data_IF_389233269544
#
_entry.id   IF_389233269544
#
_cell.length_a   1.000
_cell.length_b   1.000
_cell.length_c   1.000
_cell.angle_alpha   90.00
_cell.angle_beta   90.00
_cell.angle_gamma   90.00
#
_symmetry.space_group_name_H-M   'P 1'
#
loop_
_entity.id
_entity.type
_entity.pdbx_description
1 polymer ?
#
# COMPACT_ATOMS: atom_id res chain seq x y z
N UNK A 1 -10.35 1.36 8.99
CA UNK A 1 -8.94 1.44 9.33
C UNK A 1 -8.17 1.20 8.05
N UNK A 2 -7.47 2.47 7.70
CA UNK A 2 -6.63 2.91 6.72
C UNK A 2 -5.29 1.53 6.73
N UNK A 3 -5.33 0.74 5.99
CA UNK A 3 -4.17 -0.40 5.90
C UNK A 3 -3.44 -0.25 5.04
N UNK A 4 -2.14 -1.29 4.80
CA UNK A 4 -1.26 -1.03 4.05
C UNK A 4 -1.61 -1.38 1.93
N UNK A 5 -1.28 -0.61 1.67
CA UNK A 5 -1.61 -0.96 -0.09
C UNK A 5 -0.56 -1.65 -0.51
N UNK A 6 -0.52 -2.12 -1.03
CA UNK A 6 0.45 -3.21 -1.97
C UNK A 6 0.91 -2.07 -3.32
N UNK A 7 1.88 -1.43 -3.75
CA UNK A 7 2.51 -1.26 -5.02
C UNK A 7 3.66 -1.52 -5.60
N UNK A 8 3.42 -1.79 -6.70
CA UNK A 8 4.48 -2.29 -7.99
C UNK A 8 5.24 -1.23 -8.48
N UNK A 9 7.26 -0.97 -7.79
CA UNK A 9 7.42 0.14 -7.89
C UNK A 9 8.32 -0.43 -9.56
N UNK A 10 8.71 0.11 -10.44
CA UNK A 10 8.89 0.29 -11.75
C UNK A 10 10.01 0.44 -11.63
N UNK A 11 11.19 -0.37 -12.82
CA UNK A 11 12.80 0.67 -12.16
C UNK A 11 12.89 0.98 -13.90
N UNK A 12 12.38 2.32 -13.74
CA UNK A 12 12.92 3.04 -15.33
C UNK A 12 14.58 3.20 -15.71
N UNK A 13 15.07 2.53 -15.89
CA UNK A 13 16.88 3.09 -16.09
C UNK A 13 16.52 3.92 -17.11
N UNK A 14 17.80 5.58 -16.52
CA UNK A 14 17.78 6.80 -16.86
C UNK A 14 18.93 6.03 -18.05
N UNK A 15 19.07 6.48 -19.11
CA UNK A 15 19.64 6.14 -20.32
C UNK A 15 20.57 6.84 -19.97
N UNK A 16 20.88 8.00 -20.29
CA UNK A 16 21.78 9.10 -20.52
C UNK A 16 21.62 9.55 -18.97
N UNK A 17 22.96 10.11 -17.98
CA UNK A 17 22.87 10.87 -17.19
C UNK A 17 23.68 12.03 -17.74
N UNK A 18 22.38 13.25 -17.81
CA UNK A 18 22.46 14.64 -18.18
C UNK A 18 22.22 16.22 -16.96
N UNK A 19 23.01 17.03 -16.96
CA UNK A 19 22.29 18.26 -16.00
C UNK A 19 22.77 17.36 -14.83
N UNK A 20 22.24 17.58 -13.39
CA UNK A 20 22.09 17.30 -12.06
C UNK A 20 22.65 15.56 -12.31
N UNK A 21 22.21 14.81 -12.73
CA UNK A 21 22.17 13.83 -12.59
C UNK A 21 23.30 13.03 -13.06
N UNK A 22 24.34 13.93 -13.51
CA UNK A 22 25.86 13.93 -14.29
C UNK A 22 26.66 13.85 -12.87
N UNK A 23 26.00 14.18 -11.63
CA UNK A 23 26.98 13.90 -10.16
C UNK A 23 26.74 11.97 -10.05
N UNK A 24 26.23 11.69 -10.50
CA UNK A 24 25.55 9.84 -10.10
C UNK A 24 26.22 9.39 -11.47
N UNK A 25 27.09 9.90 -12.12
CA UNK A 25 28.09 9.22 -13.12
C UNK A 25 28.65 7.75 -12.47
N UNK A 26 28.44 6.36 -13.06
CA UNK A 26 28.83 5.35 -12.66
C UNK A 26 28.34 4.61 -11.68
N UNK A 27 26.69 5.33 -11.37
CA UNK A 27 25.89 4.48 -10.68
C UNK A 27 25.04 3.93 -11.64
N UNK A 28 24.11 3.02 -11.48
CA UNK A 28 22.97 2.61 -12.28
C UNK A 28 21.52 3.80 -11.48
N UNK A 29 20.80 4.86 -12.30
CA UNK A 29 20.01 5.51 -11.83
C UNK A 29 18.25 5.00 -12.30
N UNK A 30 17.39 5.21 -11.57
CA UNK A 30 15.99 4.59 -11.87
C UNK A 30 15.25 5.37 -11.74
N UNK A 31 14.28 5.82 -12.45
CA UNK A 31 12.97 6.78 -11.79
C UNK A 31 12.25 5.80 -10.93
N UNK A 32 11.86 5.79 -10.12
CA UNK A 32 10.64 4.34 -9.80
C UNK A 32 9.26 4.51 -10.08
N UNK A 33 8.77 4.42 -10.85
CA UNK A 33 6.92 4.91 -10.55
C UNK A 33 6.47 3.71 -9.77
N UNK A 34 5.55 4.34 -9.25
CA UNK A 34 4.20 3.04 -8.27
C UNK A 34 3.56 3.22 -9.11
N UNK A 35 3.03 1.65 -9.28
CA UNK A 35 1.58 1.17 -10.17
C UNK A 35 0.37 0.56 -9.27
N UNK A 36 -0.38 0.45 -9.81
CA UNK A 36 -0.95 -0.83 -9.03
C UNK A 36 -1.80 -1.61 -10.45
N UNK A 37 -1.16 -1.52 -11.52
CA UNK A 37 -0.98 -2.48 -12.42
C UNK A 37 -0.23 -2.89 -13.84
N UNK A 38 0.37 -3.64 -12.93
CA UNK A 38 1.66 -4.30 -13.59
C UNK A 38 1.38 -4.75 -15.18
N UNK A 39 0.48 -5.35 -15.15
CA UNK A 39 0.08 -6.10 -16.51
C UNK A 39 -0.49 -4.92 -17.51
N UNK A 40 0.00 -3.62 -17.46
CA UNK A 40 0.02 -2.54 -18.67
C UNK A 40 1.18 -1.90 -18.63
N UNK A 41 2.42 -2.71 -18.14
CA UNK A 41 3.65 -1.68 -18.27
C UNK A 41 4.19 -1.55 -19.98
N UNK A 42 3.35 -2.92 -20.59
CA UNK A 42 3.81 -3.35 -22.33
C UNK A 42 2.96 -1.81 -22.61
N UNK A 43 2.30 -1.13 -22.10
CA UNK A 43 1.98 -0.06 -23.32
C UNK A 43 1.88 1.20 -22.64
N UNK A 44 3.61 1.52 -22.30
CA UNK A 44 4.52 2.62 -21.61
C UNK A 44 4.54 3.31 -23.01
N UNK A 45 4.42 4.92 -22.91
CA UNK A 45 4.44 5.44 -23.90
C UNK A 45 5.69 6.85 -23.63
N UNK A 46 5.55 7.04 -21.97
CA UNK A 46 6.52 8.30 -21.32
C UNK A 46 6.32 7.68 -19.54
N UNK A 47 7.41 8.10 -18.81
CA UNK A 47 7.08 8.56 -18.01
C UNK A 47 6.50 10.06 -17.37
N UNK A 48 5.91 10.22 -16.17
CA UNK A 48 5.78 11.86 -15.59
C UNK A 48 6.03 11.73 -14.63
N UNK A 49 6.78 13.04 -13.84
CA UNK A 49 6.83 13.90 -13.10
C UNK A 49 6.56 15.43 -12.65
N UNK A 50 6.02 15.62 -11.85
CA UNK A 50 5.36 16.72 -11.52
C UNK A 50 6.65 17.80 -11.68
N UNK A 51 6.66 19.04 -12.36
CA UNK A 51 7.59 20.10 -12.80
C UNK A 51 7.89 20.54 -11.69
N UNK A 52 7.27 21.13 -10.54
CA UNK A 52 7.63 22.06 -9.25
C UNK A 52 7.37 20.93 -7.80
N UNK A 53 7.13 19.76 -8.59
CA UNK A 53 7.55 18.50 -7.27
C UNK A 53 8.91 18.64 -6.24
N UNK A 54 9.25 18.26 -5.50
CA UNK A 54 10.55 18.36 -4.96
C UNK A 54 11.34 16.38 -5.05
N UNK A 55 11.83 15.96 -5.32
CA UNK A 55 12.68 14.55 -5.70
C UNK A 55 14.06 14.77 -4.91
N UNK A 56 14.44 13.47 -4.61
CA UNK A 56 15.79 12.87 -4.57
C UNK A 56 16.22 11.84 -5.04
N UNK A 57 17.55 11.68 -5.20
CA UNK A 57 18.12 10.20 -5.61
C UNK A 57 18.69 9.80 -4.64
N UNK A 58 18.23 8.26 -4.18
CA UNK A 58 18.48 7.35 -2.76
C UNK A 58 19.05 6.51 -2.90
N UNK A 59 20.21 5.92 -2.17
CA UNK A 59 20.88 4.75 -2.71
C UNK A 59 20.39 3.70 -1.91
N UNK A 60 19.49 2.51 -2.63
CA UNK A 60 19.27 1.68 -2.38
C UNK A 60 20.10 0.24 -2.02
N UNK A 61 19.33 -0.81 -1.29
CA UNK A 61 20.13 -1.64 -0.57
C UNK A 61 20.71 -2.31 -1.85
N UNK A 62 20.56 -2.89 -2.75
CA UNK A 62 21.16 -3.27 -3.84
C UNK A 62 21.95 -2.62 -4.62
N UNK A 63 22.87 -1.31 -3.63
CA UNK A 63 23.53 -0.45 -5.07
C UNK A 63 22.96 0.58 -5.64
N UNK A 64 21.91 0.29 -6.43
CA UNK A 64 21.45 1.06 -7.07
C UNK A 64 20.84 2.30 -6.39
N UNK A 65 20.37 3.44 -8.12
CA UNK A 65 20.08 4.47 -7.11
C UNK A 65 18.66 5.13 -7.67
N UNK A 66 17.78 5.52 -6.63
CA UNK A 66 16.25 5.70 -7.09
C UNK A 66 15.98 6.97 -6.80
N UNK A 67 15.51 8.02 -8.30
CA UNK A 67 14.69 9.12 -8.23
C UNK A 67 13.52 8.76 -7.88
N UNK A 68 12.92 9.05 -6.53
CA UNK A 68 11.55 9.40 -5.99
C UNK A 68 11.35 10.18 -4.69
N UNK A 69 9.92 10.81 -4.26
CA UNK A 69 9.97 11.14 -2.97
C UNK A 69 10.87 10.95 -2.07
N UNK A 70 10.85 12.08 -1.00
CA UNK A 70 11.92 11.56 0.42
C UNK A 70 10.42 10.72 1.17
N UNK A 71 9.00 10.59 0.98
CA UNK A 71 8.01 10.43 1.67
C UNK A 71 8.48 9.19 1.19
N UNK A 72 8.77 8.83 -0.23
CA UNK A 72 8.62 6.96 -0.54
C UNK A 72 9.98 6.41 0.38
N UNK A 73 10.91 7.23 -0.07
CA UNK A 73 12.39 7.08 0.09
C UNK A 73 12.62 6.55 1.74
N UNK A 74 11.17 6.93 2.71
CA UNK A 74 11.78 7.25 4.07
C UNK A 74 10.87 5.48 4.36
N UNK A 75 9.44 5.51 3.41
CA UNK A 75 8.21 4.08 3.71
C UNK A 75 9.55 3.18 3.27
N UNK A 76 10.24 3.65 1.90
CA UNK A 76 11.10 2.33 1.72
C UNK A 76 12.06 2.29 2.46
N UNK A 77 13.11 2.62 3.38
CA UNK A 77 13.71 2.77 4.41
C UNK A 77 13.45 1.64 5.41
N UNK A 78 11.71 1.74 5.95
CA UNK A 78 11.44 0.15 6.80
C UNK A 78 10.61 -0.82 6.45
N UNK A 79 10.88 -0.85 5.14
CA UNK A 79 10.37 -2.09 4.58
C UNK A 79 11.59 -2.90 3.78
N UNK A 80 13.02 -2.98 4.16
CA UNK A 80 14.33 -3.88 4.43
C UNK A 80 14.75 -3.63 2.65
N UNK A 81 14.35 -2.79 2.14
CA UNK A 81 14.56 -2.00 0.60
C UNK A 81 15.97 -0.69 0.93
N UNK A 82 16.63 -0.73 1.83
CA UNK A 82 17.87 0.18 1.63
C UNK A 82 18.80 -0.41 2.63
N UNK A 83 20.05 0.22 2.53
CA UNK A 83 21.51 -0.43 3.09
C UNK A 83 21.19 -0.58 4.47
N UNK A 84 20.42 0.51 5.59
CA UNK A 84 20.43 0.21 6.78
C UNK A 84 18.48 0.33 7.58
N UNK A 85 18.17 -0.05 7.77
CA UNK A 85 16.56 -0.18 8.48
C UNK A 85 16.03 1.06 8.83
N UNK A 86 15.31 2.05 8.48
CA UNK A 86 15.13 3.49 8.89
C UNK A 86 15.92 4.72 8.43
N UNK A 87 16.82 3.94 7.75
CA UNK A 87 17.99 5.03 6.68
C UNK A 87 17.63 5.66 6.05
N UNK A 88 17.51 6.89 5.69
CA UNK A 88 17.94 6.93 4.23
C UNK A 88 19.00 7.69 3.42
N UNK A 89 19.81 7.51 2.86
CA UNK A 89 20.52 7.78 2.15
C UNK A 89 20.43 8.49 0.76
N UNK A 90 20.53 10.00 0.81
CA UNK A 90 19.70 10.40 -0.09
C UNK A 90 21.46 10.96 -0.94
N UNK A 91 21.77 11.13 -2.05
CA UNK A 91 22.76 11.59 -2.84
C UNK A 91 22.10 12.55 -3.26
N UNK A 92 21.12 13.10 -3.91
CA UNK A 92 21.36 14.46 -4.58
C UNK A 92 19.83 14.86 -4.28
N UNK A 93 19.58 16.45 -4.55
CA UNK A 93 18.02 16.62 -4.38
C UNK A 93 17.72 17.24 -5.69
N UNK A 94 16.63 16.88 -6.25
CA UNK A 94 16.13 17.18 -7.47
C UNK A 94 14.99 18.00 -7.53
N UNK A 95 14.13 18.71 -8.55
CA UNK A 95 13.47 18.91 -8.47
C UNK A 95 12.03 18.28 -10.16
N UNK A 96 11.23 18.01 -10.32
CA UNK A 96 10.60 17.44 -11.61
C UNK A 96 11.25 18.20 -12.61
N UNK A 97 11.50 19.55 -13.03
CA UNK A 97 12.18 20.51 -14.00
C UNK A 97 13.63 19.74 -14.17
N UNK A 98 14.84 19.34 -13.52
CA UNK A 98 15.81 18.41 -13.24
C UNK A 98 15.38 16.99 -13.83
N UNK A 99 14.23 16.53 -14.08
CA UNK A 99 14.06 15.28 -14.65
C UNK A 99 13.49 15.48 -15.92
N UNK A 100 12.95 16.75 -16.40
CA UNK A 100 12.35 16.38 -18.19
C UNK A 100 13.14 15.78 -18.69
N UNK A 101 12.33 15.69 -20.08
CA UNK A 101 13.53 14.84 -21.06
C UNK A 101 14.23 14.11 -20.99
N UNK A 102 14.63 13.33 -20.04
CA UNK A 102 15.44 12.16 -19.68
C UNK A 102 14.98 11.17 -20.33
N UNK A 103 15.70 10.31 -21.08
CA UNK A 103 15.68 8.98 -22.01
C UNK A 103 15.27 7.59 -20.66
N UNK A 104 14.39 7.24 -20.79
CA UNK A 104 14.41 6.31 -19.92
C UNK A 104 14.55 4.95 -20.80
N UNK A 105 15.26 3.64 -20.14
CA UNK A 105 14.58 2.26 -20.69
C UNK A 105 13.72 1.85 -19.42
N UNK A 106 12.19 1.73 -20.05
CA UNK A 106 11.29 1.18 -19.60
C UNK A 106 11.28 -0.46 -19.19
N UNK A 107 10.42 -1.14 -18.55
CA UNK A 107 10.84 -2.73 -18.79
C UNK A 107 9.17 -2.74 -19.40
N UNK A 108 9.10 -4.01 -20.23
CA UNK A 108 8.13 -4.49 -20.75
C UNK A 108 8.22 -3.59 -22.19
N UNK A 109 8.02 -2.16 -22.14
CA UNK A 109 7.67 -1.41 -22.73
C UNK A 109 7.91 -1.57 -24.61
N UNK A 110 7.55 -1.34 -25.68
CA UNK A 110 7.42 -1.53 -27.15
C UNK A 110 8.67 -0.62 -27.59
N UNK A 111 8.58 0.46 -26.67
CA UNK A 111 9.25 0.94 -27.07
C UNK A 111 10.79 1.29 -26.44
N UNK A 112 12.15 1.20 -26.88
CA UNK A 112 13.24 0.89 -26.71
C UNK A 112 13.50 2.15 -25.73
N UNK A 113 13.14 3.40 -26.00
CA UNK A 113 13.29 4.84 -25.21
C UNK A 113 12.00 5.22 -25.07
N UNK A 114 11.84 5.36 -23.42
CA UNK A 114 10.67 6.20 -23.37
C UNK A 114 11.07 7.50 -23.02
N UNK A 115 10.65 8.93 -22.71
CA UNK A 115 10.97 10.29 -22.09
C UNK A 115 10.17 10.65 -20.75
N UNK A 116 11.06 11.40 -19.81
CA UNK A 116 9.97 11.59 -18.92
C UNK A 116 9.27 13.19 -19.49
N UNK A 117 7.60 13.52 -19.21
CA UNK A 117 7.06 14.20 -19.70
C UNK A 117 6.25 14.90 -18.07
N UNK A 118 6.00 15.83 -18.40
CA UNK A 118 5.17 17.08 -17.47
C UNK A 118 3.95 16.32 -16.81
N UNK A 119 3.39 16.03 -15.96
CA UNK A 119 1.89 15.83 -15.45
C UNK A 119 1.69 17.07 -14.38
N UNK A 120 0.86 17.84 -14.28
CA UNK A 120 0.74 19.17 -13.59
C UNK A 120 -0.12 18.21 -12.50
N UNK A 121 -1.12 17.00 -12.48
CA UNK A 121 -1.82 16.90 -11.65
C UNK A 121 -1.25 16.11 -10.62
N UNK A 122 -0.24 15.61 -10.46
CA UNK A 122 0.24 13.98 -9.72
C UNK A 122 0.17 14.99 -8.08
N UNK A 123 0.33 13.82 -7.73
CA UNK A 123 -0.34 14.03 -5.81
C UNK A 123 1.21 13.20 -5.40
N UNK A 124 2.25 14.36 -5.03
CA UNK A 124 3.44 14.05 -4.04
C UNK A 124 3.16 13.48 -3.00
N UNK A 125 2.29 12.95 -2.38
CA UNK A 125 1.80 12.91 -1.24
C UNK A 125 1.10 11.08 -1.44
N UNK A 126 1.33 9.90 -2.30
CA UNK A 126 0.78 8.86 -3.08
C UNK A 126 2.20 8.65 -3.77
N UNK A 127 2.41 7.31 -3.41
CA UNK A 127 3.81 6.78 -4.04
C UNK A 127 4.53 6.93 -4.96
N UNK A 128 5.54 7.05 -5.19
CA UNK A 128 6.64 7.86 -5.77
C UNK A 128 7.30 9.09 -5.70
N UNK A 129 6.06 9.63 -6.18
CA UNK A 129 5.88 11.62 -7.06
C UNK A 129 6.02 10.87 -8.37
N UNK A 130 6.38 9.92 -9.21
CA UNK A 130 6.87 9.24 -10.27
C UNK A 130 5.50 8.54 -10.66
N UNK A 131 5.16 8.88 -12.05
CA UNK A 131 4.39 7.68 -12.68
C UNK A 131 4.40 7.30 -14.43
N UNK A 132 3.96 5.64 -13.78
CA UNK A 132 4.34 5.61 -15.98
C UNK A 132 3.17 6.59 -16.30
N UNK A 133 3.00 6.52 -17.77
CA UNK A 133 1.83 6.85 -18.86
C UNK A 133 1.96 5.36 -19.84
N UNK A 134 0.39 4.75 -19.15
CA UNK A 134 -0.02 3.91 -20.24
C UNK A 134 -1.50 4.56 -20.74
N UNK A 135 -1.22 4.83 -22.10
CA UNK A 135 -2.61 6.06 -22.86
C UNK A 135 -3.32 4.94 -23.63
N UNK A 136 -3.62 4.03 -23.19
CA UNK A 136 -4.30 3.04 -23.60
C UNK A 136 -5.26 2.30 -22.88
N UNK A 137 -4.80 2.58 -21.32
CA UNK A 137 -5.72 2.18 -20.34
C UNK A 137 -5.70 2.99 -18.94
N UNK A 138 -5.71 3.77 -19.44
CA UNK A 138 -5.61 5.34 -18.19
C UNK A 138 -5.77 6.19 -19.24
N UNK A 139 -7.27 6.55 -19.12
CA UNK A 139 -7.88 8.44 -19.62
C UNK A 139 -6.97 9.45 -19.16
N UNK A 140 -6.21 9.35 -17.86
CA UNK A 140 -5.43 10.61 -17.10
C UNK A 140 -4.26 11.17 -18.29
N UNK A 141 -3.41 9.99 -18.29
CA UNK A 141 -2.65 9.10 -19.37
C UNK A 141 -2.30 9.82 -20.72
N UNK A 142 -3.78 9.28 -21.64
CA UNK A 142 -4.05 9.65 -22.83
C UNK A 142 -4.54 10.88 -22.86
N UNK A 143 -5.11 11.89 -21.96
CA UNK A 143 -5.62 13.19 -22.01
C UNK A 143 -4.24 14.01 -21.90
N UNK A 144 -2.96 13.78 -21.07
CA UNK A 144 -2.10 14.61 -20.82
C UNK A 144 -1.08 14.24 -21.72
N UNK A 145 -0.65 13.12 -22.81
CA UNK A 145 -0.26 12.99 -23.85
C UNK A 145 -0.58 13.39 -25.24
N UNK A 146 -2.06 13.52 -25.45
CA UNK A 146 -2.81 14.08 -26.44
C UNK A 146 -2.81 15.41 -26.73
N UNK A 147 -2.83 16.22 -25.08
CA UNK A 147 -2.79 17.86 -25.24
C UNK A 147 -0.51 18.56 -24.97
N UNK A 148 0.14 17.28 -25.08
CA UNK A 148 1.15 17.01 -25.13
C UNK A 148 1.44 17.49 -27.02
N UNK A 149 0.97 16.23 -27.53
CA UNK A 149 0.93 16.55 -29.10
C UNK A 149 0.57 17.40 -29.72
N UNK A 150 -1.22 18.12 -29.08
CA UNK A 150 -1.27 19.02 -29.57
C UNK A 150 -0.86 20.47 -29.49
N UNK A 151 -0.36 20.74 -28.83
CA UNK A 151 -0.06 21.98 -28.20
C UNK A 151 1.37 22.29 -28.25
N UNK A 152 2.28 22.58 -29.45
CA UNK A 152 3.44 22.70 -29.42
C UNK A 152 4.03 23.72 -28.54
N UNK A 153 3.51 24.67 -28.21
CA UNK A 153 4.20 25.78 -27.19
C UNK A 153 3.66 25.23 -25.60
N UNK A 154 3.25 24.52 -24.78
CA UNK A 154 3.46 23.54 -23.93
C UNK A 154 4.30 22.73 -24.12
N UNK A 155 4.93 22.20 -25.06
CA UNK A 155 6.01 21.55 -25.15
C UNK A 155 7.07 22.30 -24.77
N UNK A 156 7.39 23.28 -25.75
CA UNK A 156 8.04 24.35 -25.85
C UNK A 156 8.51 25.21 -24.10
N UNK A 157 7.46 25.15 -23.50
CA UNK A 157 7.59 25.77 -22.39
C UNK A 157 8.17 24.77 -21.20
N UNK A 158 8.19 23.61 -20.97
CA UNK A 158 8.75 22.64 -20.38
C UNK A 158 10.14 22.11 -21.29
N UNK A 159 10.44 22.18 -22.15
CA UNK A 159 12.14 22.39 -22.55
C UNK A 159 11.82 21.02 -23.38
N UNK A 160 10.80 20.57 -24.13
CA UNK A 160 10.73 18.99 -24.43
C UNK A 160 10.63 19.56 -26.33
N UNK A 161 11.48 18.52 -26.77
CA UNK A 161 11.27 18.52 -28.49
C UNK A 161 10.08 17.44 -28.63
N UNK A 162 10.55 17.71 -29.85
CA UNK A 162 9.15 17.04 -30.86
C UNK A 162 9.29 15.29 -30.71
N UNK A 163 10.39 14.88 -30.86
CA UNK A 163 10.85 13.53 -31.31
C UNK A 163 11.14 12.67 -29.21
N UNK A 164 10.47 13.55 -28.60
CA UNK A 164 9.86 13.17 -27.30
C UNK A 164 8.26 12.96 -27.00
N UNK A 165 8.02 13.42 -27.69
CA UNK A 165 6.17 13.25 -27.62
C UNK A 165 5.95 12.98 -29.22
N UNK A 166 6.02 13.26 -30.23
CA UNK A 166 5.39 13.04 -31.29
C UNK A 166 5.52 12.12 -31.58
N UNK A 167 6.36 10.60 -31.49
CA UNK A 167 6.09 9.50 -32.48
C UNK A 167 5.73 8.61 -31.40
N UNK A 168 5.29 8.91 -30.13
CA UNK A 168 4.94 7.87 -28.97
C UNK A 168 3.65 8.01 -29.55
N UNK A 169 2.86 6.55 -29.88
CA UNK A 169 1.50 6.21 -30.36
C UNK A 169 0.92 5.47 -29.04
N UNK A 170 -0.39 6.05 -29.00
CA UNK A 170 -1.03 4.70 -28.47
C UNK A 170 -1.21 3.14 -28.42
N UNK A 171 0.29 2.30 -28.06
CA UNK A 171 -0.01 0.82 -27.79
C UNK A 171 -1.19 0.04 -26.91
N UNK A 172 -2.10 -0.41 -27.95
CA UNK A 172 -2.87 -1.36 -27.72
C UNK A 172 -2.63 -3.18 -26.61
N UNK A 173 -2.99 -2.69 -25.44
CA UNK A 173 -2.42 -3.55 -24.41
C UNK A 173 -3.35 -5.12 -24.19
N UNK A 174 -4.55 -4.40 -23.57
CA UNK A 174 -5.86 -5.38 -23.62
C UNK A 174 -7.37 -4.66 -24.11
N UNK A 175 -7.76 -5.74 -24.57
CA UNK A 175 -9.14 -5.62 -25.02
C UNK A 175 -10.32 -5.38 -24.36
N UNK A 176 -10.61 -4.77 -24.07
CA UNK A 176 -12.10 -4.55 -23.11
C UNK A 176 -13.48 -4.92 -23.79
N UNK A 177 -14.50 -5.88 -23.73
CA UNK A 177 -15.60 -6.16 -24.63
C UNK A 177 -16.41 -4.74 -23.94
N UNK A 178 -16.87 -4.14 -25.40
CA UNK A 178 -17.74 -2.84 -25.36
C UNK A 178 -16.65 -1.36 -25.54
N UNK A 179 -15.81 -1.73 -25.46
CA UNK A 179 -14.73 -0.38 -25.52
C UNK A 179 -13.62 -0.72 -26.17
N UNK A 180 -12.95 -1.55 -26.39
CA UNK A 180 -12.19 -2.50 -27.49
C UNK A 180 -10.64 -2.18 -27.04
N UNK A 181 -9.44 -2.33 -27.91
CA UNK A 181 -8.59 -2.15 -27.27
C UNK A 181 -7.89 -1.05 -26.86
N UNK A 182 -8.40 0.04 -26.79
CA UNK A 182 -7.77 0.90 -26.34
C UNK A 182 -8.94 2.09 -25.56
N UNK A 183 -9.32 1.21 -24.94
CA UNK A 183 -10.41 2.02 -24.05
C UNK A 183 -10.01 3.17 -23.46
N UNK A 184 -9.38 3.69 -22.88
CA UNK A 184 -8.89 5.17 -22.24
C UNK A 184 -9.32 6.00 -23.75
N UNK A 185 -8.87 5.75 -24.48
CA UNK A 185 -9.22 6.44 -26.03
C UNK A 185 -10.54 6.49 -26.06
N UNK A 186 -11.18 5.33 -26.12
CA UNK A 186 -12.82 5.39 -26.52
C UNK A 186 -13.47 6.24 -25.38
N UNK A 187 -12.87 6.04 -24.32
CA UNK A 187 -13.84 6.61 -23.02
C UNK A 187 -13.72 8.34 -23.12
N UNK A 188 -12.25 8.79 -23.25
CA UNK A 188 -12.05 10.11 -23.34
C UNK A 188 -12.45 10.76 -24.96
N UNK A 189 -12.80 9.86 -25.65
CA UNK A 189 -13.59 10.64 -26.98
C UNK A 189 -15.03 10.52 -26.64
N UNK A 190 -15.79 9.45 -25.72
CA UNK A 190 -17.46 9.17 -25.55
C UNK A 190 -17.68 10.40 -24.67
N UNK A 191 -16.76 10.45 -23.23
CA UNK A 191 -16.89 11.84 -22.77
C UNK A 191 -17.12 13.06 -22.85
N UNK A 192 -16.31 13.17 -24.54
CA UNK A 192 -15.80 14.55 -24.75
C UNK A 192 -14.88 14.97 -23.66
N UNK A 193 -13.62 14.56 -23.36
CA UNK A 193 -12.88 14.99 -22.45
C UNK A 193 -11.49 15.61 -22.78
N UNK A 194 -11.72 17.15 -22.79
CA UNK A 194 -10.45 17.66 -23.64
C UNK A 194 -9.00 18.30 -23.01
N UNK A 195 -9.32 17.92 -21.87
CA UNK A 195 -8.36 18.44 -21.27
C UNK A 195 -7.84 17.86 -19.85
N UNK A 196 -6.23 17.84 -19.63
CA UNK A 196 -6.29 16.91 -18.07
C UNK A 196 -7.28 17.51 -17.02
N UNK A 197 -7.73 18.58 -17.09
CA UNK A 197 -8.57 19.83 -15.97
C UNK A 197 -10.21 19.27 -15.99
N UNK A 198 -10.23 18.14 -16.96
CA UNK A 198 -12.03 17.75 -17.03
C UNK A 198 -12.18 16.75 -16.02
N UNK A 199 -11.44 16.51 -14.46
CA UNK A 199 -11.08 15.87 -13.63
C UNK A 199 -12.04 15.09 -13.35
N UNK A 200 -13.76 15.03 -12.88
CA UNK A 200 -15.16 14.74 -12.84
C UNK A 200 -15.04 13.73 -14.14
N UNK A 201 -14.87 14.13 -15.16
CA UNK A 201 -15.45 12.97 -16.47
C UNK A 201 -14.01 12.14 -16.77
N UNK A 202 -12.59 12.28 -16.16
CA UNK A 202 -11.59 11.48 -16.09
C UNK A 202 -11.67 10.45 -14.80
N UNK A 203 -12.50 10.98 -13.96
CA UNK A 203 -12.38 10.28 -12.47
C UNK A 203 -13.20 8.84 -13.17
N UNK A 204 -14.73 9.32 -13.66
CA UNK A 204 -16.27 8.56 -13.99
C UNK A 204 -15.32 7.80 -15.50
N UNK A 205 -14.37 8.03 -15.92
CA UNK A 205 -13.85 7.24 -17.58
C UNK A 205 -12.29 6.41 -16.81
N UNK A 206 -11.73 7.01 -15.06
CA UNK A 206 -10.29 5.55 -14.71
C UNK A 206 -11.78 4.68 -13.93
N UNK A 207 -12.33 4.82 -13.10
CA UNK A 207 -13.61 4.05 -12.31
C UNK A 207 -14.17 3.37 -13.65
N UNK A 208 -14.29 3.29 -14.72
CA UNK A 208 -15.20 2.54 -15.43
C UNK A 208 -14.16 1.56 -16.21
N UNK A 209 -13.35 2.27 -16.67
CA UNK A 209 -11.77 1.60 -17.37
C UNK A 209 -11.41 0.32 -16.31
N UNK A 210 -10.87 1.18 -15.35
CA UNK A 210 -9.97 0.25 -14.42
C UNK A 210 -10.72 -1.08 -14.19
N UNK A 211 -11.91 -1.11 -13.62
CA UNK A 211 -13.29 -1.99 -13.25
C UNK A 211 -13.50 -2.94 -14.25
N UNK A 212 -13.78 -2.49 -15.28
CA UNK A 212 -14.47 -3.55 -16.65
C UNK A 212 -12.74 -4.29 -16.97
N UNK A 213 -11.85 -3.70 -17.20
CA UNK A 213 -10.40 -3.58 -17.56
C UNK A 213 -9.99 -4.91 -16.48
N UNK A 214 -10.29 -4.96 -15.17
CA UNK A 214 -9.93 -5.82 -14.66
C UNK A 214 -10.81 -7.64 -14.66
N UNK A 215 -11.33 -7.26 -14.86
CA UNK A 215 -12.63 -8.52 -14.92
C UNK A 215 -13.07 -8.77 -16.41
N UNK A 216 -12.87 -8.10 -16.98
CA UNK A 216 -13.31 -8.39 -18.48
C UNK A 216 -12.27 -8.66 -19.29
N UNK A 217 -11.40 -7.76 -19.23
CA UNK A 217 -9.92 -7.64 -19.97
C UNK A 217 -9.55 -8.31 -20.65
N UNK A 218 -8.51 -8.73 -21.45
CA UNK A 218 -7.90 -9.85 -22.04
C UNK A 218 -6.50 -9.03 -22.75
N UNK A 219 -5.49 -9.85 -22.22
CA UNK A 219 -4.19 -9.29 -22.52
C UNK A 219 -4.19 -9.85 -24.22
N UNK A 220 -3.35 -8.56 -24.51
CA UNK A 220 -2.88 -8.64 -26.27
C UNK A 220 -1.90 -8.79 -26.21
N UNK A 221 -1.07 -9.23 -25.52
CA UNK A 221 0.71 -8.63 -25.59
C UNK A 221 1.39 -9.38 -24.38
N UNK A 222 2.52 -10.14 -25.08
CA UNK A 222 3.36 -10.37 -23.51
C UNK A 222 3.06 -11.92 -23.58
N UNK A 223 3.71 -12.54 -22.69
CA UNK A 223 3.91 -14.43 -22.29
C UNK A 223 2.20 -14.28 -21.94
N UNK A 224 1.40 -13.39 -21.12
CA UNK A 224 0.36 -13.80 -20.95
C UNK A 224 -1.40 -13.31 -22.22
N UNK A 225 -0.62 -13.68 -23.09
CA UNK A 225 -1.44 -12.97 -24.22
C UNK A 225 -2.65 -14.21 -24.66
N UNK A 226 -4.03 -13.43 -24.24
CA UNK A 226 -5.40 -14.37 -24.16
C UNK A 226 -5.72 -14.63 -23.32
N UNK A 227 -5.08 -14.43 -21.96
CA UNK A 227 -5.39 -14.56 -20.60
C UNK A 227 -6.48 -13.02 -19.45
N UNK A 228 -7.14 -13.71 -18.93
CA UNK A 228 -7.85 -12.59 -18.18
C UNK A 228 -7.07 -11.95 -17.59
N UNK A 229 -7.37 -10.73 -17.53
CA UNK A 229 -6.14 -9.40 -16.44
C UNK A 229 -6.16 -9.67 -15.59
N UNK A 230 -7.50 -10.46 -14.29
CA UNK A 230 -7.41 -10.82 -13.29
C UNK A 230 -6.34 -11.99 -13.03
N UNK A 231 -5.86 -12.61 -14.06
CA UNK A 231 -5.08 -14.09 -14.27
C UNK A 231 -4.00 -13.77 -14.21
N UNK A 232 -3.66 -12.67 -15.38
CA UNK A 232 -2.43 -12.22 -15.87
C UNK A 232 -1.53 -11.10 -14.89
N UNK A 233 -2.12 -10.60 -13.91
CA UNK A 233 -1.82 -9.63 -13.55
C UNK A 233 -0.82 -10.26 -12.35
N UNK A 234 -0.76 -10.96 -11.17
CA UNK A 234 -0.19 -11.66 -10.94
C UNK A 234 1.32 -12.52 -11.16
N UNK A 235 0.84 -12.80 -12.35
CA UNK A 235 2.02 -13.70 -13.39
C UNK A 235 3.20 -12.47 -13.38
N UNK A 236 2.42 -11.66 -14.53
CA UNK A 236 3.50 -10.52 -15.15
C UNK A 236 3.72 -9.76 -13.62
N UNK A 237 3.46 -9.67 -12.53
CA UNK A 237 4.28 -8.74 -11.45
C UNK A 237 4.82 -9.66 -11.01
N UNK A 238 4.90 -11.03 -11.02
CA UNK A 238 6.03 -11.70 -10.54
C UNK A 238 7.19 -12.11 -11.41
N UNK A 239 7.00 -12.32 -12.67
CA UNK A 239 8.01 -11.88 -13.69
C UNK A 239 8.84 -10.86 -13.49
N UNK A 240 8.02 -9.71 -13.46
CA UNK A 240 9.29 -8.69 -13.22
C UNK A 240 10.02 -8.39 -12.10
N UNK A 241 9.57 -8.82 -11.11
CA UNK A 241 10.44 -9.04 -9.97
C UNK A 241 11.22 -9.70 -10.56
N UNK A 242 11.07 -11.25 -10.80
CA UNK A 242 12.33 -11.94 -10.94
C UNK A 242 13.35 -11.79 -12.35
N UNK A 243 12.90 -10.91 -12.36
CA UNK A 243 13.93 -10.28 -13.80
C UNK A 243 14.80 -9.20 -13.44
N UNK A 244 14.26 -8.27 -11.98
CA UNK A 244 14.73 -7.62 -11.25
C UNK A 244 14.53 -5.87 -11.98
N UNK A 245 13.21 -6.37 -12.35
CA UNK A 245 12.61 -5.20 -13.23
C UNK A 245 11.82 -3.91 -12.28
N UNK A 246 11.46 -4.64 -11.18
CA UNK A 246 9.91 -4.47 -10.40
C UNK A 246 10.48 -4.41 -8.89
N UNK A 247 9.81 -4.06 -8.14
CA UNK A 247 9.56 -4.24 -6.70
C UNK A 247 8.91 -4.33 -5.64
N UNK A 248 8.31 -4.72 -4.60
CA UNK A 248 7.11 -4.68 -4.00
C UNK A 248 7.29 -3.29 -3.18
N UNK A 249 6.25 -2.60 -2.76
CA UNK A 249 6.57 -1.32 -2.02
C UNK A 249 5.46 -1.46 -1.47
N UNK A 250 4.90 -1.16 0.32
CA UNK A 250 3.80 -0.69 0.92
C UNK A 250 3.88 0.67 1.13
N UNK A 251 2.25 1.07 1.22
CA UNK A 251 1.66 2.40 1.41
C UNK A 251 0.74 2.62 2.57
N UNK A 252 0.33 3.34 3.47
CA UNK A 252 -0.77 3.93 3.53
C UNK A 252 -2.08 4.21 2.79
N UNK A 253 -3.24 3.45 2.32
CA UNK A 253 -3.88 3.85 1.34
C UNK A 253 -4.53 5.05 1.46
N UNK A 254 -4.56 5.76 2.57
CA UNK A 254 -4.73 7.28 2.69
C UNK A 254 -3.76 7.94 4.00
N UNK A 255 -3.75 9.13 4.26
CA UNK A 255 -2.66 9.67 5.19
C UNK A 255 -3.06 9.40 6.30
N UNK A 256 -2.42 8.74 7.21
CA UNK A 256 -2.52 8.37 8.27
C UNK A 256 -1.54 9.35 9.53
N UNK A 257 -2.02 9.89 10.54
CA UNK A 257 -1.54 10.28 11.51
C UNK A 257 -1.53 10.10 12.49
N UNK A 258 -0.30 9.70 13.48
CA UNK A 258 -0.34 9.32 14.77
C UNK A 258 -0.54 10.62 15.95
N UNK A 259 -0.46 10.04 16.82
CA UNK A 259 -1.03 10.68 18.14
C UNK A 259 0.17 11.87 18.16
N UNK A 260 1.08 11.46 17.90
CA UNK A 260 2.43 12.21 18.06
C UNK A 260 2.69 13.99 16.99
N UNK A 261 2.07 13.83 15.92
CA UNK A 261 1.91 14.20 14.94
C UNK A 261 3.01 14.60 13.45
N UNK A 262 3.38 12.58 13.86
CA UNK A 262 3.80 12.43 12.53
C UNK A 262 3.24 11.96 11.78
N UNK A 263 3.41 11.52 10.99
CA UNK A 263 2.75 11.05 8.98
C UNK A 263 3.45 9.37 9.03
N UNK A 264 2.53 8.89 9.17
CA UNK A 264 2.81 7.17 9.63
C UNK A 264 3.16 6.75 8.36
N UNK A 265 3.59 5.29 8.14
CA UNK A 265 4.57 4.86 7.00
C UNK A 265 4.11 3.33 7.11
N UNK A 266 3.96 2.25 5.87
CA UNK A 266 4.21 1.16 6.58
C UNK A 266 5.41 0.56 6.82
N UNK A 267 5.66 -0.03 7.86
CA UNK A 267 6.95 -0.64 8.28
C UNK A 267 6.81 -2.54 8.03
N UNK A 268 8.21 -2.90 7.43
CA UNK A 268 8.27 -4.47 7.92
C UNK A 268 9.03 -4.55 8.60
N UNK A 269 8.34 -5.04 9.71
CA UNK A 269 9.26 -5.21 11.52
C UNK A 269 9.04 -6.20 12.57
N UNK A 270 9.30 -6.97 12.67
CA UNK A 270 9.09 -8.58 13.69
C UNK A 270 8.45 -7.95 14.70
N UNK A 271 7.07 -8.52 15.00
CA UNK A 271 5.66 -8.36 15.31
C UNK A 271 4.91 -9.30 15.84
N UNK A 272 4.65 -9.54 17.31
CA UNK A 272 3.27 -10.45 17.81
C UNK A 272 2.30 -10.07 17.15
N UNK A 273 1.26 -10.95 16.81
CA UNK A 273 0.05 -10.57 16.53
C UNK A 273 -0.97 -11.36 16.70
N UNK A 274 -2.21 -11.40 16.31
CA UNK A 274 -3.23 -11.96 16.72
C UNK A 274 -3.69 -12.74 15.50
N UNK A 275 -3.56 -13.85 14.89
CA UNK A 275 -3.96 -14.25 13.44
C UNK A 275 -5.60 -14.52 13.35
N UNK A 276 -6.18 -13.78 13.13
CA UNK A 276 -7.73 -13.80 13.21
C UNK A 276 -8.04 -13.64 11.56
N UNK A 277 -7.20 -13.83 11.07
CA UNK A 277 -6.70 -14.19 9.14
C UNK A 277 -6.83 -15.75 9.18
N UNK A 278 -6.89 -16.65 10.14
CA UNK A 278 -7.39 -17.97 10.40
C UNK A 278 -8.89 -18.19 10.04
N UNK A 279 -8.87 -19.12 9.13
CA UNK A 279 -9.71 -19.62 8.83
C UNK A 279 -10.53 -20.19 9.42
N UNK A 280 -10.12 -21.41 9.94
CA UNK A 280 -11.33 -21.99 10.85
C UNK A 280 -12.13 -20.79 12.01
N UNK A 281 -10.68 -20.53 12.61
CA UNK A 281 -10.93 -18.88 13.52
C UNK A 281 -11.91 -18.15 13.04
N UNK A 282 -12.19 -17.62 12.06
CA UNK A 282 -12.98 -16.56 11.37
C UNK A 282 -14.12 -17.56 10.50
N UNK A 283 -13.82 -18.38 10.50
CA UNK A 283 -15.51 -19.23 10.12
C UNK A 283 -16.69 -19.38 11.31
N UNK A 284 -15.92 -19.81 12.94
CA UNK A 284 -16.14 -19.90 13.89
C UNK A 284 -17.00 -18.91 14.57
N UNK A 285 -16.41 -17.45 14.26
CA UNK A 285 -16.90 -16.04 14.62
C UNK A 285 -18.17 -16.05 13.74
N UNK A 286 -17.58 -16.24 12.25
CA UNK A 286 -19.07 -15.89 11.76
C UNK A 286 -20.30 -16.43 11.85
N UNK A 287 -19.65 -17.94 12.43
CA UNK A 287 -21.48 -18.91 12.49
C UNK A 287 -21.46 -18.39 13.65
N UNK A 288 -20.96 -17.63 14.59
CA UNK A 288 -21.92 -17.03 16.10
C UNK A 288 -22.20 -16.14 15.65
N UNK A 289 -21.81 -15.35 15.19
CA UNK A 289 -22.27 -13.87 14.77
C UNK A 289 -23.99 -14.19 13.65
N UNK A 290 -23.41 -14.87 12.73
CA UNK A 290 -24.85 -15.18 11.77
C UNK A 290 -26.32 -15.59 12.52
N UNK A 291 -25.64 -16.60 13.89
CA UNK A 291 -26.53 -17.50 14.20
C UNK A 291 -27.38 -16.62 15.20
N UNK A 292 -28.85 -16.18 15.20
CA UNK A 292 -29.76 -15.56 16.12
C UNK A 292 -30.15 -15.64 17.33
N UNK A 293 -30.24 -17.37 17.19
CA UNK A 293 -30.07 -17.99 18.73
C UNK A 293 -28.62 -17.39 19.50
N UNK A 294 -27.82 -17.35 19.20
CA UNK A 294 -26.53 -16.67 20.28
C UNK A 294 -26.29 -15.34 19.94
N UNK A 295 -26.65 -14.39 18.93
CA UNK A 295 -26.27 -13.30 18.30
C UNK A 295 -27.26 -12.34 18.10
N UNK A 296 -27.48 -11.23 18.54
CA UNK A 296 -27.98 -9.91 18.23
C UNK A 296 -27.45 -8.90 17.71
N UNK A 297 -27.32 -8.50 16.58
CA UNK A 297 -26.56 -7.32 16.19
C UNK A 297 -27.09 -5.73 16.46
N UNK A 298 -28.89 -6.50 17.04
CA UNK A 298 -29.69 -4.99 16.71
C UNK A 298 -30.24 -4.63 15.56
N UNK A 299 -29.89 -4.45 14.68
CA UNK A 299 -30.04 -3.98 13.62
C UNK A 299 -29.27 -5.07 12.63
N UNK A 300 -29.57 -5.04 10.82
CA UNK A 300 -29.45 -5.71 9.78
C UNK A 300 -28.28 -4.97 9.54
N UNK A 301 -28.61 -4.01 9.51
CA UNK A 301 -27.01 -3.18 9.00
C UNK A 301 -25.95 -3.43 9.90
N UNK A 302 -25.80 -3.22 10.96
CA UNK A 302 -24.43 -4.03 12.15
C UNK A 302 -23.95 -4.72 11.83
N UNK A 303 -25.32 -6.10 11.69
CA UNK A 303 -24.80 -7.68 10.76
C UNK A 303 -23.82 -7.89 9.89
N UNK A 304 -24.05 -6.64 8.96
CA UNK A 304 -23.68 -6.63 7.52
C UNK A 304 -22.36 -6.36 7.76
N UNK A 305 -21.87 -5.10 9.17
CA UNK A 305 -20.72 -4.31 9.24
C UNK A 305 -19.87 -5.56 9.59
N UNK A 306 -20.41 -6.16 10.64
CA UNK A 306 -19.76 -7.56 11.19
C UNK A 306 -19.47 -8.52 10.46
N UNK A 307 -20.25 -8.49 9.22
CA UNK A 307 -19.77 -9.57 8.10
C UNK A 307 -18.68 -9.12 7.51
N UNK A 308 -18.47 -7.70 7.12
CA UNK A 308 -17.57 -7.14 6.48
C UNK A 308 -16.04 -7.17 7.07
N UNK A 309 -16.66 -6.81 7.87
CA UNK A 309 -15.00 -6.71 9.08
C UNK A 309 -14.72 -7.47 9.05
N UNK A 310 -14.95 -8.92 9.76
CA UNK A 310 -14.79 -10.44 9.40
C UNK A 310 -13.93 -10.97 8.49
N UNK A 311 -14.59 -10.42 7.27
CA UNK A 311 -14.37 -11.02 6.14
C UNK A 311 -12.93 -10.38 5.66
N UNK A 312 -12.39 -9.03 6.14
CA UNK A 312 -11.50 -8.12 5.89
C UNK A 312 -10.26 -8.47 6.65
N UNK A 313 -10.78 -8.73 7.76
CA UNK A 313 -10.18 -8.92 9.17
C UNK A 313 -8.87 -9.93 8.74
N UNK A 314 -7.79 -9.56 8.97
CA UNK A 314 -6.50 -10.78 8.75
C UNK A 314 -5.51 -10.35 10.11
N UNK A 315 -3.96 -10.53 9.81
CA UNK A 315 -3.21 -10.38 10.80
C UNK A 315 -3.59 -9.36 11.76
N UNK A 316 -3.92 -9.57 12.99
CA UNK A 316 -3.09 -7.78 13.86
C UNK A 316 -2.25 -7.59 14.95
N UNK A 317 -1.39 -6.41 14.56
CA UNK A 317 -0.35 -6.27 15.33
C UNK A 317 -0.88 -6.03 16.47
N UNK A 318 -0.65 -6.55 17.67
CA UNK A 318 -1.04 -6.53 19.16
C UNK A 318 -0.10 -6.35 20.14
N UNK A 319 1.34 -6.71 19.46
CA UNK A 319 2.55 -6.04 20.50
C UNK A 319 2.69 -4.72 20.30
N UNK A 320 3.71 -3.55 21.03
CA UNK A 320 4.14 -2.19 20.98
C UNK A 320 5.77 -2.47 22.12
N UNK A 321 6.49 -1.54 21.65
CA UNK A 321 7.60 -1.47 21.84
C UNK A 321 7.66 -0.17 23.03
N UNK A 322 6.91 0.93 22.75
CA UNK A 322 6.69 1.77 23.84
C UNK A 322 5.04 2.45 24.19
N UNK A 323 4.73 2.43 25.91
CA UNK A 323 3.59 2.77 26.16
C UNK A 323 3.09 2.31 27.06
N UNK A 324 2.22 2.64 27.64
CA UNK A 324 1.66 1.82 29.22
C UNK A 324 0.82 0.67 28.86
N UNK A 325 0.61 -0.39 29.75
CA UNK A 325 0.22 -1.68 29.20
C UNK A 325 1.01 -2.98 30.26
N UNK A 326 0.25 -4.06 29.94
CA UNK A 326 0.69 -5.51 30.18
C UNK A 326 1.70 -6.20 29.27
N UNK A 327 2.96 -6.13 29.79
CA UNK A 327 4.05 -6.99 29.29
C UNK A 327 3.63 -8.44 28.51
N UNK A 328 4.15 -8.62 27.54
CA UNK A 328 3.95 -10.16 26.86
C UNK A 328 4.27 -11.14 27.87
N UNK A 329 3.48 -12.27 29.02
CA UNK A 329 4.18 -13.37 29.60
C UNK A 329 5.43 -13.83 29.06
N UNK A 330 5.85 -14.10 27.65
CA UNK A 330 6.83 -15.11 27.08
C UNK A 330 8.10 -13.18 26.65
N UNK A 331 7.58 -12.96 26.65
CA UNK A 331 8.57 -11.71 25.89
C UNK A 331 8.56 -10.51 26.57
N UNK A 332 8.99 -10.24 27.47
CA UNK A 332 8.76 -8.80 28.13
C UNK A 332 9.33 -7.42 27.51
N UNK A 333 10.36 -7.73 26.36
CA UNK A 333 10.64 -6.45 25.48
C UNK A 333 8.98 -6.03 24.51
N UNK A 334 7.77 -6.21 24.39
CA UNK A 334 6.83 -6.38 24.20
C UNK A 334 5.92 -5.65 25.29
N UNK A 335 4.95 -4.80 25.06
CA UNK A 335 3.76 -4.31 25.26
C UNK A 335 2.73 -4.57 25.00
N UNK A 336 1.40 -5.10 25.34
CA UNK A 336 0.11 -5.49 24.46
C UNK A 336 -0.63 -4.24 24.47
N UNK A 337 -1.26 -4.03 23.33
CA UNK A 337 -1.66 -2.83 22.92
C UNK A 337 -3.07 -2.40 23.19
N UNK A 338 -3.40 -1.24 23.50
CA UNK A 338 -4.81 -1.46 24.07
C UNK A 338 -5.92 -1.92 23.45
N UNK A 339 -6.42 -2.38 22.35
CA UNK A 339 -7.38 -3.01 21.24
C UNK A 339 -7.38 -4.60 21.22
N UNK A 340 -6.14 -5.20 22.21
CA UNK A 340 -5.99 -6.47 22.22
C UNK A 340 -6.21 -7.13 24.02
N UNK A 341 -5.70 -6.10 24.56
CA UNK A 341 -6.15 -6.35 25.91
C UNK A 341 -7.48 -6.25 26.56
N UNK A 342 -8.25 -5.55 25.76
CA UNK A 342 -9.47 -5.00 26.07
C UNK A 342 -10.89 -5.59 25.76
N UNK A 343 -10.66 -7.27 24.67
CA UNK A 343 -11.29 -8.28 24.39
C UNK A 343 -12.23 -9.20 25.23
N UNK A 344 -11.69 -8.69 26.73
CA UNK A 344 -12.48 -9.99 27.31
C UNK A 344 -12.51 -9.55 28.52
N UNK A 345 -12.11 -8.56 29.30
CA UNK A 345 -12.29 -7.86 30.60
C UNK A 345 -13.41 -8.03 31.17
N UNK A 346 -14.82 -8.02 30.89
CA UNK A 346 -16.12 -8.13 30.97
C UNK A 346 -15.88 -9.19 32.21
N UNK A 347 -14.78 -10.29 31.70
CA UNK A 347 -15.12 -11.62 32.40
C UNK A 347 -14.22 -11.30 33.71
N UNK A 348 -13.39 -10.51 33.82
CA UNK A 348 -12.71 -9.57 34.64
C UNK A 348 -13.60 -9.05 35.85
N UNK A 349 -14.56 -8.03 35.29
CA UNK A 349 -15.70 -7.58 36.35
C UNK A 349 -16.37 -8.53 37.72
N UNK A 350 -16.80 -9.15 36.60
CA UNK A 350 -17.07 -10.82 37.48
C UNK A 350 -16.69 -11.19 39.20
N UNK A 351 -15.12 -10.80 38.99
CA UNK A 351 -14.80 -11.21 40.43
C UNK A 351 -13.52 -10.44 40.85
N UNK A 352 -13.68 -9.25 39.79
CA UNK A 352 -12.88 -8.01 40.47
C UNK A 352 -12.97 -7.93 41.72
N UNK A 353 -14.29 -7.40 42.79
CA UNK A 353 -14.69 -7.34 43.77
C UNK A 353 -14.25 -8.20 45.09
N UNK A 354 -13.73 -9.92 44.33
CA UNK A 354 -13.38 -10.15 45.42
C UNK A 354 -11.51 -10.19 44.84
N UNK A 355 -11.05 -9.65 43.77
CA UNK A 355 -9.06 -9.72 44.02
C UNK A 355 -8.93 -8.76 44.70
N UNK A 356 -9.51 -7.10 44.22
CA UNK A 356 -8.89 -5.63 44.18
C UNK A 356 -10.03 -5.20 45.49
N UNK A 357 -11.56 -5.97 45.38
CA UNK A 357 -12.11 -4.70 46.20
C UNK A 357 -12.92 -3.48 45.43
N UNK A 358 -13.60 -2.83 46.42
CA UNK A 358 -14.67 -1.35 45.62
C UNK A 358 -13.45 -0.17 45.75
N UNK A 359 -12.70 -0.22 46.62
CA UNK A 359 -12.04 1.27 46.73
C UNK A 359 -10.43 1.30 46.30
N UNK A 360 -10.31 0.02 45.37
CA UNK A 360 -9.02 -0.18 45.49
C UNK A 360 -8.02 -0.33 43.77
N UNK A 361 -8.28 1.03 43.19
CA UNK A 361 -8.42 0.94 41.53
C UNK A 361 -7.22 0.24 40.99
N UNK A 362 -6.31 0.73 41.77
CA UNK A 362 -4.36 -0.28 41.20
C UNK A 362 -4.44 -1.20 41.77
N UNK A 363 -5.22 -1.89 42.48
CA UNK A 363 -5.14 -3.28 43.16
C UNK A 363 -4.09 -2.85 43.98
N UNK A 364 -3.34 -2.28 44.52
CA UNK A 364 -1.77 -2.08 45.26
C UNK A 364 -2.85 -2.53 46.90
N UNK A 365 -3.61 -2.48 47.22
CA UNK A 365 -4.05 -2.53 48.65
C UNK A 365 -4.50 -4.02 48.65
N UNK A 366 -4.91 -4.62 49.69
CA UNK A 366 -4.68 -6.18 50.02
C UNK A 366 -6.18 -6.90 49.83
N UNK A 367 -6.05 -7.73 49.08
CA UNK A 367 -7.07 -8.73 48.54
C UNK A 367 -7.96 -9.06 49.70
N UNK A 368 -9.39 -8.52 49.37
CA UNK A 368 -10.58 -8.97 50.29
C UNK A 368 -10.31 -10.70 50.46
N UNK A 369 -10.28 -11.33 49.15
CA UNK A 369 -9.92 -12.89 49.21
C UNK A 369 -8.76 -13.87 49.95
N UNK A 370 -8.61 -12.47 50.72
CA UNK A 370 -6.45 -13.03 50.93
C UNK A 370 -5.73 -13.54 50.33
N UNK A 371 -5.63 -13.68 49.44
CA UNK A 371 -4.69 -14.04 48.20
C UNK A 371 -3.51 -12.83 47.55
N UNK A 372 -2.92 -13.29 46.51
CA UNK A 372 -1.62 -12.35 46.38
C UNK A 372 -1.45 -12.63 44.85
N UNK A 373 -1.35 -11.43 44.07
CA UNK A 373 -1.62 -11.67 42.57
C UNK A 373 -0.47 -12.35 42.08
N UNK A 374 0.32 -12.53 42.34
CA UNK A 374 1.55 -13.82 42.25
C UNK A 374 0.34 -15.14 42.41
N UNK A 375 -0.60 -15.45 43.39
CA UNK A 375 -0.82 -16.71 43.39
C UNK A 375 -2.00 -17.14 42.13
N UNK A 376 -2.34 -16.09 41.28
CA UNK A 376 -3.40 -16.12 40.44
C UNK A 376 -2.58 -16.66 39.09
N UNK A 377 -2.27 -17.69 38.87
CA UNK A 377 -1.62 -18.42 38.20
C UNK A 377 -2.85 -18.96 36.72
N UNK A 378 -2.58 -19.11 35.64
CA UNK A 378 -3.39 -19.83 34.33
C UNK A 378 -4.08 -20.76 35.09
N UNK A 379 -3.64 -22.10 35.70
CA UNK A 379 -4.87 -22.78 36.04
C UNK A 379 -5.66 -22.72 37.56
N UNK A 380 -5.62 -21.58 37.64
CA UNK A 380 -6.69 -20.51 38.74
C UNK A 380 -8.09 -19.99 37.86
N UNK A 381 -7.34 -19.54 36.50
CA UNK A 381 -8.06 -18.67 35.82
C UNK A 381 -9.18 -19.80 34.92
N UNK A 382 -8.12 -20.78 34.52
CA UNK A 382 -8.75 -22.31 33.54
C UNK A 382 -9.94 -22.53 35.27
N UNK A 383 -9.60 -23.04 36.04
CA UNK A 383 -10.46 -23.21 36.87
C UNK A 383 -11.93 -22.66 37.33
N UNK A 384 -11.78 -21.23 37.12
CA UNK A 384 -13.19 -20.12 37.00
C UNK A 384 -13.98 -19.96 36.09
N UNK A 385 -13.31 -19.78 35.10
CA UNK A 385 -14.15 -19.86 33.25
C UNK A 385 -14.23 -21.08 32.59
N UNK A 386 -12.91 -21.67 32.47
CA UNK A 386 -13.39 -23.27 31.68
C UNK A 386 -14.24 -24.40 32.62
N UNK A 387 -14.43 -24.24 33.85
CA UNK A 387 -14.83 -25.26 34.58
C UNK A 387 -13.32 -26.47 34.78
N UNK A 388 -12.08 -26.09 34.62
CA UNK A 388 -10.98 -26.92 34.59
C UNK A 388 -11.08 -27.55 36.51
N UNK A 389 -9.87 -28.32 36.18
CA UNK A 389 -9.57 -29.24 37.53
C UNK A 389 -9.35 -28.32 38.61
N UNK A 390 -9.07 -28.30 39.42
CA UNK A 390 -8.98 -27.35 40.58
C UNK A 390 -7.50 -27.49 40.81
N UNK A 391 -6.61 -26.33 40.59
CA UNK A 391 -4.69 -26.22 40.60
C UNK A 391 -4.52 -27.18 42.11
N UNK A 392 -3.44 -28.08 41.71
CA UNK A 392 -2.96 -29.24 43.05
C UNK A 392 -2.41 -28.66 44.06
N UNK A 393 -1.72 -27.01 44.08
CA UNK A 393 -1.34 -26.67 44.74
C UNK A 393 -2.17 -24.67 45.24
N UNK A 394 -2.96 -25.32 45.19
CA UNK A 394 -3.83 -23.93 45.13
C UNK A 394 -3.59 -23.16 46.60
N UNK A 395 -2.96 -22.14 46.70
CA UNK A 395 -2.85 -21.25 47.99
C UNK A 395 -4.10 -20.43 48.20
N UNK A 396 -5.24 -20.17 47.09
CA UNK A 396 -6.39 -19.61 47.25
C UNK A 396 -7.09 -19.76 48.11
N UNK A 397 -7.66 -19.16 49.49
CA UNK A 397 -8.53 -19.95 50.20
C UNK A 397 -10.00 -20.60 50.06
#
# INVERSE_FOLDING_TARGET
GVGPQEYVIIKLKVAELKGKLAALQGKQVFLAPATLRPETMYGQTNCFVLPDGEYGAFEMGSGEVFVMTERAARGMAHQDLMQEWGKVKCLLRLTGWDLLGLPLNAPNAQYEVVYTLPLLSISMGKGTGVVTSVPSDAPDDFAALRELKEKPAFREKFGLTDDMVVPFEVVPIIEIPGYGNQAAVTMCERLKIKSHKDAEKLRQAKEETYLKGFYEGVMLVGECKGSKVCDAKPIIKQQMIDRGDALIYFEPESLVMSRSGDECIVALTDQWYLAYGNEQWKTSVLDHVNNPDTFNAHSVQALERFNHTLNWLREWACSRQFGLGTQLPWDQHWVIESLSDSTIYMAYYTIAHQLQGENNLDGSGPSPGGFTADQLTDQVFDYIYLRGKYPKKCGIP
#
